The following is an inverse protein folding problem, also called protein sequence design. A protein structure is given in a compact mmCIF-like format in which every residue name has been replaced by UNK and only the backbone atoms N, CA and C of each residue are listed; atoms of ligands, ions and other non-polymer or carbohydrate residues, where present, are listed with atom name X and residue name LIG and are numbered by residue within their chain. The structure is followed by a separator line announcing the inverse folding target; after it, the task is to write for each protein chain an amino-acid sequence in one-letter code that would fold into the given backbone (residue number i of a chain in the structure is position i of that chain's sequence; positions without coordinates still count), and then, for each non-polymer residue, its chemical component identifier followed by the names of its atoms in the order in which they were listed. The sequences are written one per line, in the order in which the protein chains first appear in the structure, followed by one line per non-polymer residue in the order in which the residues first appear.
data_IF_016831950014
#
_entry.id   IF_016831950014
#
_cell.length_a   1.000
_cell.length_b   1.000
_cell.length_c   1.000
_cell.angle_alpha   90.00
_cell.angle_beta   90.00
_cell.angle_gamma   90.00
#
_symmetry.space_group_name_H-M   'P 1'
#
loop_
_entity.id
_entity.type
_entity.pdbx_description
1 polymer ?
#
# COMPACT_ATOMS: atom_id res chain seq x y z
N UNK A 1 -9.02 -17.83 12.89
CA UNK A 1 -8.40 -16.43 12.45
C UNK A 1 -6.64 -16.01 12.69
N UNK A 2 -6.13 -15.92 12.08
CA UNK A 2 -4.73 -15.67 12.72
C UNK A 2 -3.67 -14.50 11.82
N UNK A 3 -5.01 -13.48 11.69
CA UNK A 3 -4.35 -11.94 10.95
C UNK A 3 -4.89 -10.85 12.01
N UNK A 4 -4.25 -9.69 11.09
CA UNK A 4 -4.20 -8.69 11.96
C UNK A 4 -4.08 -7.61 11.04
N UNK A 5 -5.02 -6.62 11.95
CA UNK A 5 -4.46 -6.19 13.36
C UNK A 5 -6.06 -6.59 13.51
N UNK A 6 -6.13 -6.44 15.55
CA UNK A 6 -7.18 -6.91 15.76
C UNK A 6 -6.98 -5.65 17.13
N UNK A 7 -8.25 -5.67 17.75
CA UNK A 7 -7.97 -4.31 18.96
C UNK A 7 -8.79 -5.74 19.79
N UNK A 8 -8.15 -4.95 21.26
CA UNK A 8 -9.25 -5.27 22.68
C UNK A 8 -9.48 -4.30 23.29
N UNK A 9 -10.67 -3.75 23.59
CA UNK A 9 -11.47 -2.11 24.60
C UNK A 9 -11.98 -2.83 25.57
N UNK A 10 -11.61 -3.19 26.72
CA UNK A 10 -12.40 -3.74 27.56
C UNK A 10 -12.79 -4.95 28.01
N UNK A 11 -13.89 -5.95 27.71
CA UNK A 11 -14.48 -7.06 26.97
C UNK A 11 -14.73 -7.10 25.52
N UNK A 12 -15.09 -5.69 24.68
CA UNK A 12 -15.01 -5.89 23.21
C UNK A 12 -13.46 -6.31 22.52
N UNK A 13 -13.94 -6.86 21.96
CA UNK A 13 -12.91 -7.84 20.33
C UNK A 13 -13.13 -7.15 19.44
N UNK A 14 -12.81 -6.51 18.51
CA UNK A 14 -12.64 -6.63 16.84
C UNK A 14 -11.49 -6.71 15.94
N UNK A 15 -11.89 -7.37 14.77
CA UNK A 15 -10.85 -7.41 13.97
C UNK A 15 -11.35 -6.51 12.87
N UNK A 16 -10.53 -6.73 11.85
CA UNK A 16 -10.74 -6.01 10.22
C UNK A 16 -9.95 -4.55 10.49
N UNK A 17 -9.53 -4.01 10.00
CA UNK A 17 -8.67 -2.52 9.85
C UNK A 17 -9.28 -1.17 9.96
N UNK A 18 -10.26 -1.33 8.55
CA UNK A 18 -11.52 -0.57 8.71
C UNK A 18 -12.50 -0.28 9.53
N UNK A 19 -12.85 -1.51 9.73
CA UNK A 19 -13.75 -1.75 11.50
C UNK A 19 -13.00 -0.79 12.56
N UNK A 20 -12.08 -1.45 12.71
CA UNK A 20 -10.82 -0.70 13.99
C UNK A 20 -10.92 0.90 13.89
N UNK A 21 -10.63 1.29 12.75
CA UNK A 21 -10.89 2.68 12.52
C UNK A 21 -12.09 3.49 12.63
N UNK A 22 -13.08 3.01 11.86
CA UNK A 22 -14.48 2.94 12.28
C UNK A 22 -14.97 3.31 13.91
N UNK A 23 -14.41 1.94 14.65
CA UNK A 23 -14.15 1.97 16.11
C UNK A 23 -13.74 3.22 16.60
N UNK A 24 -12.73 3.18 16.40
CA UNK A 24 -11.56 4.51 17.00
C UNK A 24 -12.56 5.38 16.74
N UNK A 25 -12.81 6.04 15.28
CA UNK A 25 -13.69 7.23 15.42
C UNK A 25 -14.45 7.30 16.11
N UNK A 26 -15.52 6.49 16.32
CA UNK A 26 -16.92 6.61 17.20
C UNK A 26 -16.76 6.56 18.70
N UNK A 27 -16.06 6.24 19.11
CA UNK A 27 -15.63 5.98 20.58
C UNK A 27 -14.94 6.96 20.86
N UNK A 28 -14.06 7.71 20.64
CA UNK A 28 -13.19 8.31 21.23
C UNK A 28 -13.73 9.89 20.60
N UNK A 29 -14.52 10.74 21.90
CA UNK A 29 -14.81 12.05 21.68
C UNK A 29 -13.76 13.02 21.16
N UNK A 30 -12.66 13.23 21.12
CA UNK A 30 -11.63 13.81 20.13
C UNK A 30 -11.29 14.02 18.76
N UNK A 31 -11.93 12.65 18.39
CA UNK A 31 -11.47 12.49 16.99
C UNK A 31 -12.47 13.41 16.29
N UNK A 32 -11.44 14.35 15.26
CA UNK A 32 -12.32 15.32 14.82
C UNK A 32 -12.87 14.39 13.39
N UNK A 33 -14.17 15.29 13.21
CA UNK A 33 -15.63 15.00 12.40
C UNK A 33 -14.76 14.64 11.14
N UNK A 34 -14.05 15.18 10.37
CA UNK A 34 -13.33 15.03 8.99
C UNK A 34 -12.78 13.63 8.98
N UNK A 35 -12.52 12.77 9.74
CA UNK A 35 -11.86 11.33 10.07
C UNK A 35 -12.92 10.15 9.79
N UNK A 36 -14.24 10.62 10.03
CA UNK A 36 -15.58 9.54 10.01
C UNK A 36 -16.32 10.69 10.00
N UNK A 37 -17.28 11.47 9.48
CA UNK A 37 -18.09 12.36 9.22
C UNK A 37 -19.14 11.81 9.38
N UNK A 38 -20.11 12.59 10.63
CA UNK A 38 -21.64 12.25 10.83
C UNK A 38 -22.86 12.28 9.72
N UNK A 39 -22.16 13.11 8.46
CA UNK A 39 -23.07 13.05 7.25
C UNK A 39 -22.90 11.86 7.01
N UNK A 40 -24.43 11.15 6.54
CA UNK A 40 -24.20 10.01 5.96
C UNK A 40 -24.22 9.57 4.79
N UNK A 41 -24.09 10.77 3.65
CA UNK A 41 -23.48 10.75 2.15
C UNK A 41 -22.22 10.94 1.97
N UNK A 42 -21.80 11.33 2.62
CA UNK A 42 -20.17 11.26 3.01
C UNK A 42 -19.67 10.07 3.75
N UNK A 43 -20.34 9.85 4.83
CA UNK A 43 -19.71 8.61 5.10
C UNK A 43 -19.78 7.52 4.14
N UNK A 44 -21.00 7.05 3.70
CA UNK A 44 -21.34 6.47 2.67
C UNK A 44 -20.25 6.59 1.84
N UNK A 45 -20.11 7.39 1.04
CA UNK A 45 -19.16 7.07 -0.12
C UNK A 45 -17.47 7.02 0.41
N UNK A 46 -17.06 7.38 2.38
CA UNK A 46 -15.55 6.43 2.28
C UNK A 46 -16.20 5.10 2.47
N UNK A 47 -17.13 4.29 3.09
CA UNK A 47 -16.88 3.28 3.29
C UNK A 47 -16.76 2.51 1.67
N UNK A 48 -17.19 3.15 0.52
CA UNK A 48 -17.16 2.60 -0.88
C UNK A 48 -16.12 2.69 -1.35
N UNK A 49 -15.17 3.64 -0.74
CA UNK A 49 -13.45 3.86 -1.21
C UNK A 49 -13.01 2.58 -0.35
N UNK A 50 -13.24 2.31 1.08
CA UNK A 50 -12.75 1.40 1.62
C UNK A 50 -13.23 -0.05 1.14
N UNK A 51 -14.09 -0.49 0.58
CA UNK A 51 -14.31 -1.79 0.52
C UNK A 51 -14.15 -1.76 -1.05
N UNK A 52 -14.06 -1.02 -1.73
CA UNK A 52 -13.58 -0.94 -3.27
C UNK A 52 -12.01 -1.30 -3.10
N UNK A 53 -11.19 -0.80 -2.37
CA UNK A 53 -9.77 -0.57 -1.64
C UNK A 53 -9.22 -1.92 -1.78
N UNK A 54 -10.22 -2.58 -0.77
CA UNK A 54 -9.79 -3.97 -0.74
C UNK A 54 -9.54 -5.47 -2.03
N UNK A 55 -10.38 -5.15 -3.22
CA UNK A 55 -10.33 -5.75 -4.02
C UNK A 55 -9.53 -5.02 -5.58
N UNK A 56 -9.37 -4.12 -4.92
CA UNK A 56 -8.10 -3.19 -6.48
C UNK A 56 -7.13 -3.08 -5.37
N UNK A 57 -6.88 -1.65 -5.23
CA UNK A 57 -5.85 -1.04 -4.83
C UNK A 57 -4.57 -2.20 -4.16
N UNK A 58 -5.78 -2.87 -2.98
CA UNK A 58 -4.76 -3.67 -1.65
C UNK A 58 -3.95 -5.28 -2.80
N UNK A 59 -5.09 -5.48 -3.50
CA UNK A 59 -4.80 -6.57 -4.50
C UNK A 59 -3.67 -6.19 -5.45
N UNK A 60 -3.72 -5.22 -6.08
CA UNK A 60 -2.81 -4.74 -6.77
C UNK A 60 -1.39 -4.48 -5.86
N UNK A 61 -1.29 -3.76 -5.42
CA UNK A 61 -0.34 -3.51 -3.99
C UNK A 61 0.64 -4.40 -3.28
N UNK A 62 0.11 -4.61 -1.95
CA UNK A 62 0.21 -5.85 -1.60
C UNK A 62 0.14 -7.05 -2.25
N UNK A 63 -0.58 -7.65 -3.49
CA UNK A 63 -0.19 -8.61 -4.40
C UNK A 63 0.97 -8.98 -4.91
N UNK A 64 1.29 -7.76 -5.71
CA UNK A 64 2.83 -7.58 -5.76
C UNK A 64 3.81 -7.75 -5.13
N UNK A 65 4.12 -6.95 -3.69
CA UNK A 65 5.32 -6.91 -2.95
C UNK A 65 5.15 -8.00 -2.07
N UNK A 66 4.13 -8.28 -1.74
CA UNK A 66 4.32 -9.88 -1.06
C UNK A 66 4.87 -11.00 -2.01
N UNK A 67 4.41 -11.48 -3.06
CA UNK A 67 4.70 -12.64 -3.60
C UNK A 67 6.05 -12.25 -4.67
N UNK A 68 6.34 -11.03 -5.04
CA UNK A 68 7.47 -10.73 -5.69
C UNK A 68 8.94 -10.44 -5.14
N UNK A 69 8.62 -9.64 -3.54
CA UNK A 69 9.46 -9.06 -2.12
C UNK A 69 9.81 -10.24 -0.88
N UNK A 70 8.63 -9.73 -0.36
CA UNK A 70 8.13 -10.68 1.20
C UNK A 70 8.59 -11.84 1.48
N UNK A 71 7.53 -12.62 0.54
CA UNK A 71 7.45 -13.86 0.74
C UNK A 71 8.75 -14.78 0.74
N UNK A 72 9.66 -14.72 -0.87
CA UNK A 72 10.87 -14.87 -0.79
C UNK A 72 11.91 -14.58 -0.09
N UNK A 73 11.48 -13.66 0.47
CA UNK A 73 12.76 -12.88 1.50
C UNK A 73 12.70 -13.60 2.83
N UNK A 74 11.84 -13.88 3.45
CA UNK A 74 11.47 -14.46 4.46
C UNK A 74 10.66 -16.17 4.37
N UNK A 75 11.26 -16.75 3.02
CA UNK A 75 11.46 -18.23 2.64
C UNK A 75 9.45 -18.81 2.64
N UNK A 76 8.70 -17.58 3.01
CA UNK A 76 7.76 -18.03 2.97
C UNK A 76 6.86 -18.81 1.15
N UNK A 77 6.51 -19.32 0.85
CA UNK A 77 5.17 -19.64 -0.37
C UNK A 77 4.90 -18.34 -0.90
N UNK A 78 5.79 -17.92 -1.92
CA UNK A 78 5.19 -16.77 -3.11
C UNK A 78 3.81 -17.29 -4.34
N UNK A 79 2.97 -17.01 -4.70
CA UNK A 79 2.31 -17.02 -5.82
C UNK A 79 2.24 -16.42 -6.88
N UNK A 80 3.14 -16.68 -7.96
CA UNK A 80 3.39 -16.12 -9.02
C UNK A 80 2.10 -15.88 -10.20
N UNK A 81 1.40 -16.38 -10.19
CA UNK A 81 -0.34 -16.00 -10.81
C UNK A 81 -0.58 -14.91 -9.83
N UNK A 82 -0.35 -14.74 -8.64
CA UNK A 82 -1.23 -13.83 -8.06
C UNK A 82 -0.28 -12.45 -8.34
N UNK A 83 1.34 -13.08 -8.25
CA UNK A 83 2.00 -11.15 -8.60
C UNK A 83 1.52 -11.11 -9.73
N UNK A 84 1.44 -12.00 -10.92
CA UNK A 84 1.04 -11.55 -12.42
C UNK A 84 -0.56 -10.79 -12.42
N UNK A 85 -1.06 -11.12 -11.36
CA UNK A 85 -2.97 -10.66 -11.47
C UNK A 85 -2.55 -9.37 -10.47
N UNK A 86 -1.90 -8.91 -9.91
CA UNK A 86 -1.41 -7.53 -9.03
C UNK A 86 -0.91 -6.61 -9.60
N UNK A 87 0.33 -7.08 -10.70
CA UNK A 87 0.86 -6.12 -11.97
C UNK A 87 -0.42 -5.22 -12.87
N UNK A 88 -1.30 -6.23 -12.85
CA UNK A 88 -2.42 -5.83 -13.69
C UNK A 88 -3.81 -5.26 -13.46
N UNK A 89 -3.66 -5.18 -11.78
CA UNK A 89 -4.81 -4.79 -11.39
C UNK A 89 -4.57 -3.17 -11.09
N UNK A 90 -2.97 -3.67 -10.44
CA UNK A 90 -2.29 -1.93 -9.56
C UNK A 90 -2.69 -1.06 -10.90
N UNK A 91 -1.73 -0.75 -12.13
CA UNK A 91 -1.88 0.56 -12.70
C UNK A 91 -3.76 0.70 -12.70
N UNK A 92 -4.21 -0.43 -13.11
CA UNK A 92 -5.68 0.05 -13.07
C UNK A 92 -6.40 0.92 -11.88
N UNK A 93 -5.96 0.25 -10.58
CA UNK A 93 -6.23 1.07 -9.26
C UNK A 93 -5.69 2.52 -9.13
N UNK A 94 -4.56 2.56 -9.68
CA UNK A 94 -3.93 3.66 -9.55
C UNK A 94 -4.30 4.79 -10.47
N UNK A 95 -4.86 4.77 -11.86
CA UNK A 95 -5.70 5.06 -12.45
C UNK A 95 -7.15 5.29 -12.25
N UNK A 96 -7.54 4.63 -11.37
CA UNK A 96 -9.17 5.01 -11.21
C UNK A 96 -8.60 5.98 -9.45
N UNK A 97 -8.17 5.57 -8.80
CA UNK A 97 -7.43 6.51 -7.88
C UNK A 97 -6.98 7.92 -8.35
N UNK A 98 -6.04 8.25 -9.28
CA UNK A 98 -6.29 9.72 -9.90
C UNK A 98 -7.15 10.38 -10.73
N UNK A 99 -7.26 9.46 -11.26
CA UNK A 99 -9.31 10.10 -12.22
C UNK A 99 -9.94 10.07 -11.82
N UNK A 100 -10.79 9.21 -10.69
CA UNK A 100 -12.08 9.24 -10.19
C UNK A 100 -11.91 9.55 -8.92
N UNK A 101 -10.97 8.91 -7.65
CA UNK A 101 -11.16 9.35 -6.52
C UNK A 101 -10.21 10.50 -5.73
N UNK A 102 -9.75 11.02 -6.82
CA UNK A 102 -8.75 12.86 -6.20
C UNK A 102 -9.18 13.18 -6.90
N UNK A 103 -10.54 13.28 -7.90
CA UNK A 103 -11.52 14.54 -8.01
C UNK A 103 -11.87 15.70 -7.56
N UNK A 104 -11.75 16.95 -7.69
CA UNK A 104 -12.14 17.83 -7.30
C UNK A 104 -11.43 18.73 -6.57
N UNK A 105 -11.90 19.85 -5.85
CA UNK A 105 -10.93 21.06 -5.92
C UNK A 105 -10.44 20.64 -4.71
N UNK A 106 -10.26 19.66 -3.75
CA UNK A 106 -9.42 19.50 -2.25
C UNK A 106 -8.31 18.18 -2.55
N UNK A 107 -7.38 18.50 -1.25
CA UNK A 107 -6.14 17.18 -1.44
C UNK A 107 -6.24 16.08 -1.37
N UNK A 108 -7.80 15.72 -0.42
CA UNK A 108 -7.97 14.48 -0.20
C UNK A 108 -9.23 13.91 -0.95
N UNK A 109 -9.12 12.29 -0.91
CA UNK A 109 -10.10 10.70 -1.37
C UNK A 109 -11.72 11.84 -1.52
N UNK A 110 -12.21 12.17 -2.24
CA UNK A 110 -13.42 12.55 -2.45
C UNK A 110 -13.74 14.10 -2.60
N UNK A 111 -12.24 14.55 -3.17
CA UNK A 111 -11.99 16.23 -3.14
C UNK A 111 -12.30 16.86 -1.77
N UNK A 112 -12.03 16.24 -0.39
CA UNK A 112 -12.02 16.75 0.37
C UNK A 112 -10.75 17.72 0.82
N UNK A 113 -11.40 18.82 1.61
CA UNK A 113 -10.20 19.86 2.38
C UNK A 113 -9.53 18.91 3.32
N UNK A 114 -10.00 18.00 4.36
CA UNK A 114 -9.26 17.22 4.78
C UNK A 114 -9.16 16.17 4.78
N UNK A 115 -7.98 15.57 5.67
CA UNK A 115 -8.09 13.41 5.35
C UNK A 115 -9.31 13.40 6.03
N UNK A 116 -9.69 11.57 5.40
CA UNK A 116 -10.05 10.81 6.26
C UNK A 116 -9.91 9.44 6.54
N UNK A 117 -10.29 8.36 7.16
CA UNK A 117 -10.17 7.17 7.16
C UNK A 117 -9.55 6.46 6.02
N UNK A 118 -10.43 7.08 4.68
CA UNK A 118 -10.27 6.37 4.01
C UNK A 118 -8.30 6.82 3.02
N UNK A 119 -8.31 8.11 3.65
CA UNK A 119 -6.80 8.74 2.96
C UNK A 119 -5.93 7.69 3.86
N UNK A 120 -5.91 7.69 5.35
CA UNK A 120 -4.81 6.87 6.17
C UNK A 120 -4.67 5.30 5.53
N UNK A 121 -5.72 4.62 5.36
CA UNK A 121 -5.89 3.15 4.76
C UNK A 121 -5.37 3.16 3.51
N UNK A 122 -5.94 3.53 2.49
CA UNK A 122 -5.19 3.59 1.19
C UNK A 122 -3.67 4.13 0.97
N UNK A 123 -3.34 5.37 1.73
CA UNK A 123 -1.86 5.45 1.79
C UNK A 123 -0.81 4.81 1.94
N UNK A 124 -1.48 3.54 3.13
CA UNK A 124 -0.35 3.04 3.58
C UNK A 124 -0.26 1.48 2.86
N UNK A 125 -1.22 1.42 2.06
CA UNK A 125 -1.29 0.67 1.16
C UNK A 125 -0.15 0.47 -0.08
N UNK A 126 -0.02 2.34 -0.56
CA UNK A 126 0.90 2.67 -1.53
C UNK A 126 1.98 2.61 -0.67
N UNK A 127 2.34 2.87 0.24
CA UNK A 127 3.60 2.72 1.22
C UNK A 127 4.34 1.41 0.61
N UNK A 128 3.56 0.63 0.77
CA UNK A 128 4.08 -0.92 0.86
C UNK A 128 5.02 -0.67 -0.42
N UNK A 129 4.73 -0.16 -1.56
CA UNK A 129 5.52 -0.01 -3.41
C UNK A 129 7.10 0.40 -2.71
N UNK A 130 7.64 1.08 -1.62
CA UNK A 130 8.75 1.45 -1.33
C UNK A 130 9.40 0.24 -1.64
N UNK A 131 9.06 -1.07 -0.73
CA UNK A 131 9.67 -2.38 -1.22
C UNK A 131 10.38 -2.56 -2.41
N UNK A 132 9.73 -2.07 -3.65
CA UNK A 132 10.34 -2.17 -4.88
C UNK A 132 11.67 -1.38 -4.89
N UNK A 133 12.15 -1.72 -6.20
CA UNK A 133 13.91 -1.17 -6.65
C UNK A 133 13.00 0.35 -6.91
N UNK A 134 14.08 1.10 -6.20
CA UNK A 134 13.21 2.39 -6.85
C UNK A 134 13.54 2.80 -8.48
N UNK A 135 13.65 1.85 -9.27
CA UNK A 135 13.53 1.83 -10.79
C UNK A 135 11.71 1.63 -10.69
N UNK A 136 11.34 0.58 -10.40
CA UNK A 136 10.14 -0.04 -10.69
C UNK A 136 9.01 0.90 -9.58
N UNK A 137 9.85 1.62 -8.33
CA UNK A 137 8.49 2.23 -8.07
C UNK A 137 8.44 3.58 -8.62
N UNK A 138 9.84 4.20 -9.59
CA UNK A 138 9.43 5.30 -10.29
C UNK A 138 8.29 4.52 -11.80
N UNK A 139 8.74 4.00 -12.09
CA UNK A 139 8.00 3.44 -13.58
C UNK A 139 6.31 3.35 -13.20
N UNK A 140 6.42 2.82 -11.70
CA UNK A 140 4.79 2.32 -11.47
C UNK A 140 4.21 3.77 -11.06
N UNK A 141 4.82 4.54 -10.34
CA UNK A 141 3.87 5.79 -9.59
C UNK A 141 4.10 7.46 -10.49
N UNK A 142 5.35 7.47 -11.18
CA UNK A 142 5.41 8.36 -11.85
C UNK A 142 4.32 9.13 -13.04
N UNK A 143 4.07 8.41 -13.64
CA UNK A 143 2.30 8.66 -14.45
C UNK A 143 1.04 8.94 -13.34
N UNK A 144 1.42 9.58 -12.17
CA UNK A 144 0.10 9.42 -11.21
C UNK A 144 0.55 10.65 -10.69
N UNK A 145 0.37 11.65 -10.83
CA UNK A 145 0.67 13.10 -10.46
C UNK A 145 0.24 13.33 -9.02
N UNK A 146 -1.04 13.28 -9.17
CA UNK A 146 -2.42 13.47 -7.78
C UNK A 146 -1.94 12.45 -6.84
N UNK A 147 -1.85 11.31 -7.77
CA UNK A 147 -1.65 9.91 -6.21
C UNK A 147 -0.13 11.00 -5.19
N UNK A 148 0.71 11.02 -6.18
CA UNK A 148 2.28 11.23 -5.70
C UNK A 148 2.08 12.45 -4.78
N UNK A 149 1.14 13.34 -4.92
CA UNK A 149 1.18 14.82 -4.47
C UNK A 149 -0.32 14.62 -3.06
N UNK A 150 -1.11 13.71 -3.25
CA UNK A 150 -1.75 13.09 -2.13
C UNK A 150 -1.67 12.18 -1.14
N UNK A 151 -0.29 11.56 -1.92
CA UNK A 151 0.43 11.17 -0.71
C UNK A 151 1.35 12.20 0.16
N UNK A 152 1.67 12.93 0.13
CA UNK A 152 2.54 14.24 0.45
C UNK A 152 1.83 14.91 1.45
N UNK A 153 0.68 15.20 0.95
CA UNK A 153 -0.36 15.94 1.34
C UNK A 153 -1.19 15.44 3.06
N UNK A 154 -1.30 13.59 2.36
CA UNK A 154 -1.70 12.75 3.60
C UNK A 154 -0.58 12.85 4.30
N UNK A 155 0.59 12.87 4.04
CA UNK A 155 1.65 12.68 5.41
C UNK A 155 2.02 13.66 6.37
N UNK A 156 1.81 14.78 5.24
CA UNK A 156 1.78 16.46 6.19
C UNK A 156 0.78 16.74 7.61
N UNK A 157 -0.44 16.13 6.63
CA UNK A 157 -1.78 16.39 7.32
C UNK A 157 -1.97 15.26 8.57
N UNK A 158 -1.01 14.26 8.42
CA UNK A 158 -0.77 13.10 9.77
C UNK A 158 0.98 13.17 10.47
N UNK A 159 1.14 14.93 10.18
CA UNK A 159 2.62 14.69 11.01
C UNK A 159 2.36 14.95 12.18
N UNK A 160 3.51 14.27 13.00
CA UNK A 160 4.60 13.52 13.04
C UNK A 160 4.38 12.28 12.44
N UNK A 161 3.05 11.55 13.03
CA UNK A 161 2.79 9.95 12.95
C UNK A 161 2.91 9.64 11.76
N UNK A 162 3.13 9.81 10.54
CA UNK A 162 3.14 9.47 9.72
C UNK A 162 4.53 8.89 9.27
N UNK A 163 5.68 9.31 9.36
CA UNK A 163 6.85 9.41 9.24
C UNK A 163 7.61 8.02 10.44
N UNK A 164 6.87 8.55 11.97
CA UNK A 164 7.24 8.13 13.10
C UNK A 164 6.86 6.31 12.33
N UNK A 165 5.79 6.01 12.25
CA UNK A 165 5.19 4.54 11.71
C UNK A 165 5.91 3.83 10.71
N UNK A 166 5.74 4.52 9.46
CA UNK A 166 6.55 4.25 8.61
C UNK A 166 8.33 4.33 8.60
N UNK A 167 8.81 4.63 9.73
CA UNK A 167 9.96 4.55 10.03
C UNK A 167 10.67 3.06 10.06
N UNK A 168 9.92 2.19 10.38
CA UNK A 168 9.70 0.06 10.53
C UNK A 168 9.74 0.10 8.96
N UNK A 169 9.09 0.19 8.28
CA UNK A 169 9.27 0.14 6.65
C UNK A 169 10.72 0.59 6.37
N UNK A 170 10.85 2.13 5.96
CA UNK A 170 12.00 2.44 5.84
C UNK A 170 12.88 1.70 5.91
N UNK A 171 13.18 1.17 7.69
CA UNK A 171 14.34 0.44 7.93
C UNK A 171 14.64 -0.84 7.27
N UNK A 172 13.50 -1.39 6.88
CA UNK A 172 13.44 -2.51 6.44
C UNK A 172 13.58 -2.43 5.11
N UNK A 173 13.25 -1.26 4.55
CA UNK A 173 13.56 -1.22 2.83
C UNK A 173 14.64 -1.39 2.67
N UNK A 174 15.85 -0.37 3.45
CA UNK A 174 16.65 -0.17 3.40
C UNK A 174 17.73 -1.80 3.44
N UNK A 175 17.57 -2.19 4.42
CA UNK A 175 18.06 -3.71 4.72
C UNK A 175 17.93 -4.63 3.58
N UNK A 176 16.64 -4.68 3.05
CA UNK A 176 16.36 -5.48 1.55
C UNK A 176 17.44 -4.89 0.54
N UNK A 177 17.41 -3.81 0.50
CA UNK A 177 17.98 -3.48 -1.00
C UNK A 177 19.42 -3.65 -0.83
N UNK A 178 20.18 -3.43 0.44
CA UNK A 178 21.47 -4.07 0.73
C UNK A 178 22.03 -5.20 0.62
N UNK A 179 20.91 -6.63 0.93
CA UNK A 179 21.21 -7.49 0.72
C UNK A 179 21.01 -7.98 -0.58
N UNK A 180 19.68 -7.55 -1.44
CA UNK A 180 19.90 -7.76 -3.20
C UNK A 180 20.96 -7.13 -3.94
N UNK A 181 21.71 -5.72 -3.17
CA UNK A 181 22.98 -5.81 -3.72
C UNK A 181 24.22 -6.72 -3.58
N UNK A 182 24.50 -7.17 -2.68
CA UNK A 182 24.87 -7.70 -1.73
C UNK A 182 25.05 -9.43 -3.05
N UNK A 183 23.85 -10.37 -3.10
CA UNK A 183 23.14 -11.13 -3.98
C UNK A 183 23.58 -10.88 -5.51
N UNK A 184 23.49 -9.78 -5.98
CA UNK A 184 23.57 -9.85 -7.11
C UNK A 184 25.18 -9.14 -7.22
N UNK A 185 26.29 -9.13 -6.27
CA UNK A 185 27.45 -9.03 -6.57
C UNK A 185 28.56 -10.22 -6.20
N UNK A 186 27.39 -11.13 -5.54
CA UNK A 186 27.99 -12.35 -5.45
C UNK A 186 27.65 -13.59 -6.32
N UNK A 187 27.10 -13.38 -7.69
CA UNK A 187 26.98 -13.56 -8.96
C UNK A 187 28.28 -13.09 -9.76
N UNK A 188 29.62 -14.11 -10.29
CA UNK A 188 30.25 -13.56 -11.25
C UNK A 188 29.74 -13.59 -12.51
N UNK A 189 29.81 -12.59 -13.14
CA UNK A 189 29.49 -12.17 -14.57
C UNK A 189 30.87 -13.06 -15.33
N UNK A 190 30.66 -14.38 -15.57
CA UNK A 190 31.73 -15.41 -15.66
C UNK A 190 31.52 -17.16 -15.81
N UNK A 191 31.17 -17.32 -17.16
CA UNK A 191 31.30 -18.45 -17.76
C UNK A 191 29.87 -19.76 -17.95
N UNK A 192 29.05 -19.26 -18.94
CA UNK A 192 29.21 -20.17 -20.25
C UNK A 192 29.27 -19.57 -21.40
N UNK A 193 30.21 -19.69 -22.78
CA UNK A 193 30.23 -19.13 -23.79
C UNK A 193 29.80 -21.24 -24.51
N UNK A 194 28.95 -21.15 -25.48
CA UNK A 194 28.55 -21.97 -26.08
C UNK A 194 29.91 -22.83 -26.56
N UNK A 195 28.76 -24.67 -25.96
CA UNK A 195 29.80 -25.80 -27.06
C UNK A 195 28.92 -26.93 -26.79
N UNK A 196 28.26 -27.52 -27.47
CA UNK A 196 28.05 -28.83 -28.17
C UNK A 196 26.61 -29.39 -27.39
N UNK A 197 26.11 -29.38 -28.52
CA UNK A 197 25.05 -30.98 -28.93
C UNK A 197 25.27 -30.89 -30.32
N UNK A 198 26.25 -31.76 -30.40
CA UNK A 198 26.76 -32.88 -31.84
C UNK A 198 25.68 -33.74 -31.79
N UNK A 199 24.90 -33.65 -33.21
CA UNK A 199 24.26 -34.95 -33.96
C UNK A 199 23.69 -35.96 -33.50
N UNK A 200 22.37 -35.51 -33.98
CA UNK A 200 21.51 -36.46 -34.65
C UNK A 200 20.62 -35.90 -35.71
#
# INVERSE_FOLDING_TARGET
MSEVPAIIDGGFKLFESHAILIYLACTNPGVADHWYPVDIFKRTKIHSILDWHHSNLRRGATGLVYNTILAPLYGLPSNPRAADEAKKILPKSLSILEDFWLQGPGQFLLGNSEPSIADISLVCEIMQLEFLSEKDYRRILSPYKKVLQWIKDTKNATAPYFDEIHMTLFNAQKGIREQMVTQSVSIPEGGSKSELYSEM
#
